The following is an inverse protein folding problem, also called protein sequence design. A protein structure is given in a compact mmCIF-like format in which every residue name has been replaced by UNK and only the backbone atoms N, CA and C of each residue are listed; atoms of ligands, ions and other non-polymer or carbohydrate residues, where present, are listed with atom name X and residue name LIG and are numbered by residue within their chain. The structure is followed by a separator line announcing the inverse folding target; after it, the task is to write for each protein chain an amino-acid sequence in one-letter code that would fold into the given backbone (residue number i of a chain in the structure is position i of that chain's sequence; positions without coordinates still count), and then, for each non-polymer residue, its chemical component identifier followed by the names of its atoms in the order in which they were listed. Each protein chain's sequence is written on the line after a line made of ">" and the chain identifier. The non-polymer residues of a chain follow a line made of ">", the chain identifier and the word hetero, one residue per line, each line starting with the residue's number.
data_IF_865998902720
#
_entry.id   IF_865998902720
#
_cell.length_a   1.000
_cell.length_b   1.000
_cell.length_c   1.000
_cell.angle_alpha   90.00
_cell.angle_beta   90.00
_cell.angle_gamma   90.00
#
_symmetry.space_group_name_H-M   'P 1'
#
loop_
_entity.id
_entity.type
_entity.pdbx_description
1 polymer ?
#
# COMPACT_ATOMS: atom_id res chain seq x y z
N UNK A 1 -1.20 -22.36 11.55
CA UNK A 1 -2.51 -22.15 11.92
C UNK A 1 -2.17 -20.81 12.49
N UNK A 2 -3.11 -20.25 11.53
CA UNK A 2 -3.49 -18.19 11.78
C UNK A 2 -3.74 -17.99 13.79
N UNK A 3 -3.15 -17.86 14.06
CA UNK A 3 -2.59 -17.25 15.91
C UNK A 3 -3.76 -16.12 16.02
N UNK A 4 -4.70 -16.61 16.88
CA UNK A 4 -5.57 -15.52 17.28
C UNK A 4 -5.37 -15.00 19.08
N UNK A 5 -5.38 -13.81 19.41
CA UNK A 5 -5.85 -13.46 20.70
C UNK A 5 -6.65 -13.59 21.68
N UNK A 6 -6.38 -13.91 22.78
CA UNK A 6 -7.64 -13.79 23.71
C UNK A 6 -8.98 -12.99 23.82
N UNK A 7 -8.02 -11.26 23.48
CA UNK A 7 -9.35 -10.80 23.43
C UNK A 7 -8.59 -9.78 21.80
N UNK A 8 -9.59 -9.15 21.51
CA UNK A 8 -9.29 -8.11 20.03
C UNK A 8 -8.75 -6.78 20.44
N UNK A 9 -7.17 -6.59 19.44
CA UNK A 9 -6.87 -5.34 19.86
C UNK A 9 -7.69 -4.31 19.03
N UNK A 10 -8.38 -3.33 19.91
CA UNK A 10 -9.61 -2.31 19.32
C UNK A 10 -9.20 -0.82 18.87
N UNK A 11 -7.38 -1.07 18.98
CA UNK A 11 -6.85 0.37 18.87
C UNK A 11 -7.17 0.32 17.20
N UNK A 12 -7.65 1.36 16.50
CA UNK A 12 -7.91 2.12 15.51
C UNK A 12 -7.18 3.78 15.56
N UNK A 13 -5.87 3.17 14.60
CA UNK A 13 -5.32 3.75 13.83
C UNK A 13 -5.66 4.82 12.44
N UNK A 14 -5.60 6.26 12.93
CA UNK A 14 -6.49 6.47 11.20
C UNK A 14 -5.36 7.80 11.12
N UNK A 15 -5.09 7.31 9.46
CA UNK A 15 -4.38 8.36 9.33
C UNK A 15 -5.17 9.11 7.97
N UNK A 16 -5.09 10.85 7.45
CA UNK A 16 -5.74 11.59 7.03
C UNK A 16 -4.74 12.55 6.10
N UNK A 17 -5.21 12.81 5.11
CA UNK A 17 -4.82 13.52 3.58
C UNK A 17 -5.28 14.09 2.87
N UNK A 18 -5.10 15.22 2.59
CA UNK A 18 -6.11 16.04 1.56
C UNK A 18 -4.72 16.90 1.13
N UNK A 19 -5.71 17.56 -0.25
CA UNK A 19 -5.09 18.66 -0.86
C UNK A 19 -6.56 19.49 -1.08
N UNK A 20 -6.06 20.57 -2.08
CA UNK A 20 -7.52 21.21 -2.77
C UNK A 20 -8.73 20.63 -3.05
N UNK A 21 -8.12 19.14 -4.18
CA UNK A 21 -8.68 18.80 -5.27
C UNK A 21 -9.27 17.26 -4.11
N UNK A 22 -8.60 16.83 -3.22
CA UNK A 22 -9.14 15.25 -2.79
C UNK A 22 -8.58 15.46 -1.13
N UNK A 23 -9.89 14.82 -0.43
CA UNK A 23 -9.72 14.09 1.04
C UNK A 23 -9.87 12.81 0.92
N UNK A 24 -8.87 12.54 1.74
CA UNK A 24 -9.21 10.96 2.08
C UNK A 24 -8.39 10.51 3.62
N UNK A 25 -8.68 9.53 3.97
CA UNK A 25 -8.45 9.06 5.21
C UNK A 25 -8.25 7.05 5.05
N UNK A 26 -7.25 6.36 5.47
CA UNK A 26 -7.54 5.26 6.26
C UNK A 26 -7.40 5.01 7.71
N UNK A 27 -8.14 3.96 7.68
CA UNK A 27 -8.23 3.61 9.45
C UNK A 27 -8.05 1.90 9.10
N UNK A 28 -7.20 1.71 10.49
CA UNK A 28 -6.77 0.17 10.41
C UNK A 28 -6.59 -0.28 11.97
N UNK A 29 -6.60 -1.50 11.86
CA UNK A 29 -7.03 -2.08 13.06
C UNK A 29 -6.52 -3.37 12.99
N UNK A 30 -5.90 -4.39 14.15
CA UNK A 30 -5.35 -5.67 13.93
C UNK A 30 -6.46 -6.32 14.40
N UNK A 31 -7.51 -6.19 15.31
CA UNK A 31 -8.59 -6.97 15.55
C UNK A 31 -8.30 -8.32 16.78
N UNK A 32 -8.54 -9.11 15.81
CA UNK A 32 -8.50 -10.72 16.58
C UNK A 32 -6.90 -11.23 15.93
N UNK A 33 -6.25 -10.94 15.40
CA UNK A 33 -5.40 -11.48 14.92
C UNK A 33 -3.96 -11.23 16.05
N UNK A 34 -2.99 -12.12 16.07
CA UNK A 34 -1.95 -11.77 16.75
C UNK A 34 -0.81 -11.28 15.99
N UNK A 35 -0.79 -11.23 14.93
CA UNK A 35 0.06 -9.95 14.32
C UNK A 35 -0.64 -9.08 13.09
N UNK A 36 -0.16 -7.94 13.02
CA UNK A 36 -1.16 -6.67 11.78
C UNK A 36 -0.27 -6.97 11.17
N UNK A 37 -0.66 -7.38 9.68
CA UNK A 37 0.23 -7.45 9.01
C UNK A 37 -0.41 -6.87 7.23
N UNK A 38 -0.87 -5.59 7.61
CA UNK A 38 -1.50 -4.76 6.90
C UNK A 38 -1.00 -3.66 6.98
N UNK A 39 -0.61 -2.80 5.28
CA UNK A 39 0.04 -1.88 5.21
C UNK A 39 -0.84 -0.69 4.07
N UNK A 40 -0.55 0.55 4.83
CA UNK A 40 -1.05 1.67 3.31
C UNK A 40 -0.09 2.03 2.94
N UNK A 41 -0.65 2.72 1.26
CA UNK A 41 0.48 4.50 1.47
C UNK A 41 -0.59 4.80 0.64
N UNK A 42 -0.75 6.18 0.99
CA UNK A 42 -1.63 6.94 0.51
C UNK A 42 -0.82 8.40 -0.25
N UNK A 43 -1.26 8.96 -0.89
CA UNK A 43 -0.75 10.46 -1.38
C UNK A 43 -1.67 11.33 -1.93
N UNK A 44 -1.39 12.55 -1.75
CA UNK A 44 -2.44 13.76 -2.43
C UNK A 44 -1.17 14.66 -2.53
N UNK A 45 -1.39 15.22 -3.98
CA UNK A 45 -1.07 16.25 -4.44
C UNK A 45 -2.28 17.37 -5.05
N UNK A 46 -2.25 18.64 -5.57
CA UNK A 46 -3.06 19.56 -5.69
C UNK A 46 -3.92 18.42 -6.43
N UNK A 47 -3.76 18.15 -7.79
CA UNK A 47 -4.43 17.69 -8.71
C UNK A 47 -5.11 16.34 -9.13
N UNK A 48 -4.03 15.87 -7.83
CA UNK A 48 -4.39 13.85 -7.87
C UNK A 48 -4.01 13.66 -6.39
N UNK A 49 -4.83 11.78 -6.19
CA UNK A 49 -4.32 11.11 -5.50
C UNK A 49 -4.30 9.58 -5.51
N UNK A 50 -3.14 9.17 -5.27
CA UNK A 50 -2.58 7.56 -5.29
C UNK A 50 -3.12 6.82 -4.16
N UNK A 51 -3.86 5.76 -4.00
CA UNK A 51 -3.73 5.31 -2.27
C UNK A 51 -4.14 3.56 -2.56
N UNK A 52 -3.51 3.12 -1.58
CA UNK A 52 -2.85 1.67 -1.94
C UNK A 52 -3.32 0.91 -0.42
N UNK A 53 -3.53 -0.32 -0.50
CA UNK A 53 -3.68 -1.06 0.53
C UNK A 53 -3.75 -2.41 0.14
N UNK A 54 -2.95 -3.28 1.37
CA UNK A 54 -2.01 -4.50 1.18
C UNK A 54 -2.05 -5.34 2.47
N UNK A 55 -2.75 -6.56 2.27
CA UNK A 55 -3.25 -7.09 3.00
C UNK A 55 -2.26 -8.67 2.66
N UNK A 56 -1.04 -8.36 3.93
CA UNK A 56 0.43 -9.21 4.31
C UNK A 56 -0.38 -10.77 4.89
N UNK A 57 0.74 -11.23 4.03
CA UNK A 57 0.56 -12.81 5.10
C UNK A 57 1.91 -13.55 4.81
N UNK A 58 1.70 -14.52 5.72
CA UNK A 58 3.32 -15.00 6.60
C UNK A 58 4.30 -14.02 6.73
N UNK A 59 4.19 -12.80 7.17
CA UNK A 59 4.63 -11.95 7.75
C UNK A 59 4.22 -10.07 7.02
N UNK A 60 4.70 -9.38 8.08
CA UNK A 60 4.36 -7.93 7.07
C UNK A 60 4.84 -7.16 6.36
N UNK A 61 6.12 -7.86 6.58
CA UNK A 61 7.24 -7.61 5.48
C UNK A 61 6.92 -7.03 3.52
N UNK A 62 6.51 -7.98 3.21
CA UNK A 62 5.83 -8.02 1.79
C UNK A 62 5.09 -6.63 1.92
N UNK A 63 3.96 -6.76 2.65
CA UNK A 63 2.93 -5.59 2.82
C UNK A 63 3.57 -4.04 2.93
N UNK A 64 4.38 -4.30 4.23
CA UNK A 64 5.05 -2.88 4.21
C UNK A 64 6.22 -2.25 3.60
N UNK A 65 7.47 -3.09 3.00
CA UNK A 65 7.78 -2.75 1.52
C UNK A 65 6.98 -2.58 0.09
N UNK A 66 5.80 -2.93 0.16
CA UNK A 66 5.04 -2.81 -0.97
C UNK A 66 4.57 -1.53 -0.88
N UNK A 67 3.65 -0.98 -0.01
CA UNK A 67 2.80 0.11 0.13
C UNK A 67 4.21 1.41 -0.23
N UNK A 68 5.78 1.40 0.40
CA UNK A 68 6.67 1.98 0.23
C UNK A 68 7.03 2.35 -0.56
N UNK A 69 7.40 1.00 -1.52
CA UNK A 69 7.89 1.01 -3.07
C UNK A 69 6.44 1.41 -3.98
N UNK A 70 5.48 1.34 -3.74
CA UNK A 70 4.01 1.48 -4.98
C UNK A 70 4.28 2.86 -4.41
N UNK A 71 4.35 3.56 -3.36
CA UNK A 71 4.11 4.96 -3.59
C UNK A 71 5.62 5.53 -4.61
N UNK A 72 7.03 4.98 -4.13
CA UNK A 72 7.80 5.56 -4.93
C UNK A 72 8.03 5.13 -6.19
N UNK A 73 7.22 4.09 -6.81
CA UNK A 73 7.28 4.15 -8.54
C UNK A 73 5.75 4.53 -9.09
N UNK A 74 4.92 4.84 -8.11
CA UNK A 74 3.79 5.77 -8.96
C UNK A 74 4.10 7.04 -8.50
N UNK A 75 4.82 7.68 -7.81
CA UNK A 75 5.58 9.45 -7.51
C UNK A 75 4.82 9.93 -8.97
N UNK A 76 4.21 10.69 -9.48
CA UNK A 76 3.48 11.00 -10.44
C UNK A 76 4.44 11.82 -11.28
N UNK A 77 4.71 11.59 -12.21
CA UNK A 77 5.45 12.94 -12.71
C UNK A 77 4.80 14.46 -13.26
N UNK A 78 5.01 15.67 -12.90
CA UNK A 78 4.17 16.76 -12.35
C UNK A 78 3.07 16.63 -13.79
N UNK A 79 1.50 17.08 -13.81
CA UNK A 79 0.98 16.51 -14.46
C UNK A 79 -0.59 16.18 -14.18
N UNK A 80 -0.93 15.22 -13.11
CA UNK A 80 -2.22 15.24 -12.41
C UNK A 80 -2.96 13.99 -13.51
N UNK A 81 -1.96 13.33 -14.96
CA UNK A 81 -2.84 12.24 -15.64
C UNK A 81 -3.27 10.86 -14.71
N UNK A 82 -4.08 10.47 -15.51
CA UNK A 82 -4.54 9.12 -14.92
C UNK A 82 -3.42 7.83 -15.66
N UNK A 83 -2.72 7.26 -14.61
CA UNK A 83 -1.29 6.36 -15.40
C UNK A 83 -2.53 5.49 -16.48
N UNK A 84 -1.77 5.01 -17.70
CA UNK A 84 -2.13 3.52 -18.66
C UNK A 84 -2.56 2.25 -17.53
N UNK A 85 -3.18 1.57 -18.47
CA UNK A 85 -3.08 0.24 -17.61
C UNK A 85 -1.71 -0.49 -17.45
N UNK A 86 -0.86 -0.20 -18.84
CA UNK A 86 0.40 -0.94 -19.00
C UNK A 86 1.38 -0.41 -18.29
N UNK A 87 1.23 1.77 -17.58
CA UNK A 87 2.07 2.16 -16.99
C UNK A 87 1.78 1.47 -15.52
N UNK A 88 0.58 0.92 -15.10
CA UNK A 88 -0.06 0.19 -13.93
C UNK A 88 0.74 -1.06 -13.81
N UNK A 89 0.55 -2.04 -14.72
CA UNK A 89 1.66 -3.51 -14.86
C UNK A 89 2.78 -3.14 -14.81
N UNK A 90 3.15 -2.50 -15.07
CA UNK A 90 4.81 -2.19 -15.46
C UNK A 90 5.56 -2.17 -13.82
N UNK A 91 4.64 -0.51 -13.38
CA UNK A 91 5.04 -0.60 -11.92
C UNK A 91 4.76 -1.57 -10.71
N UNK A 92 3.62 -2.35 -11.20
CA UNK A 92 3.69 -3.30 -9.91
C UNK A 92 4.52 -4.44 -10.45
N UNK A 93 5.16 -4.74 -11.13
CA UNK A 93 5.84 -5.34 -11.40
C UNK A 93 7.17 -5.14 -11.69
N UNK A 94 7.59 -3.91 -11.46
CA UNK A 94 8.79 -2.93 -10.90
C UNK A 94 8.68 -3.25 -9.75
N UNK A 95 7.96 -3.37 -8.36
CA UNK A 95 7.32 -3.32 -6.81
C UNK A 95 7.86 -4.65 -6.71
N UNK A 96 7.09 -5.86 -7.76
CA UNK A 96 7.81 -7.22 -6.82
C UNK A 96 8.61 -7.38 -7.74
N UNK A 97 9.63 -7.41 -8.50
CA UNK A 97 11.10 -7.47 -8.77
C UNK A 97 11.94 -6.87 -7.59
N UNK A 98 12.08 -5.39 -6.86
CA UNK A 98 12.29 -4.60 -5.77
C UNK A 98 12.21 -5.85 -4.69
N UNK A 99 10.67 -6.00 -4.56
CA UNK A 99 10.38 -7.08 -3.40
C UNK A 99 10.81 -8.57 -3.76
N UNK A 100 11.26 -8.49 -4.27
CA UNK A 100 11.82 -9.99 -4.71
C UNK A 100 13.48 -10.07 -4.17
N UNK A 101 14.63 -8.87 -4.45
CA UNK A 101 15.71 -8.60 -4.45
C UNK A 101 15.67 -8.01 -2.61
N UNK A 102 14.75 -7.41 -2.17
CA UNK A 102 14.71 -7.21 -0.53
C UNK A 102 14.70 -8.73 -0.21
N UNK A 103 13.74 -9.45 0.21
CA UNK A 103 13.33 -11.04 0.48
C UNK A 103 14.54 -11.34 0.84
N UNK A 104 15.10 -11.48 -0.66
CA UNK A 104 16.64 -12.50 -0.95
C UNK A 104 17.36 -11.98 -0.06
N UNK A 105 17.65 -10.63 -0.23
CA UNK A 105 18.86 -10.10 0.68
C UNK A 105 18.67 -10.40 2.44
N UNK A 106 17.22 -9.46 2.78
CA UNK A 106 17.09 -9.76 4.17
C UNK A 106 16.33 -10.95 4.69
N UNK A 107 15.34 -11.00 4.32
CA UNK A 107 14.64 -12.30 4.88
C UNK A 107 14.68 -13.53 5.34
N UNK A 108 15.84 -14.12 4.67
CA UNK A 108 16.68 -15.38 5.18
C UNK A 108 15.57 -16.58 4.78
N UNK A 109 14.77 -16.70 4.06
CA UNK A 109 13.97 -17.98 3.43
C UNK A 109 12.41 -17.50 4.28
N UNK A 110 12.26 -16.57 4.88
CA UNK A 110 10.39 -16.21 4.26
C UNK A 110 10.41 -16.01 3.71
N UNK A 111 8.56 -16.51 3.39
CA UNK A 111 8.09 -16.14 2.47
C UNK A 111 6.41 -15.64 2.22
N UNK A 112 6.68 -14.35 2.88
CA UNK A 112 5.65 -13.34 3.12
C UNK A 112 5.42 -12.74 1.95
N UNK A 113 4.51 -12.79 1.37
CA UNK A 113 3.51 -12.17 0.33
C UNK A 113 2.41 -11.25 0.87
N UNK A 114 1.86 -10.46 -0.11
CA UNK A 114 1.06 -9.36 0.15
C UNK A 114 0.18 -9.19 -1.25
N UNK A 115 -1.29 -9.26 -0.58
CA UNK A 115 -2.27 -8.83 -1.89
C UNK A 115 -2.12 -7.08 -2.23
N UNK A 116 -2.80 -6.79 -2.84
CA UNK A 116 -2.82 -5.42 -3.10
C UNK A 116 -4.22 -4.80 -4.02
N UNK A 117 -4.61 -3.64 -2.87
CA UNK A 117 -5.89 -2.79 -3.87
C UNK A 117 -5.74 -1.15 -4.17
N UNK A 118 -5.82 -1.01 -5.32
CA UNK A 118 -5.45 0.73 -5.10
C UNK A 118 -6.15 1.44 -5.98
N UNK A 119 -5.98 2.57 -5.85
CA UNK A 119 -6.67 3.43 -7.04
C UNK A 119 -6.06 4.73 -7.34
N UNK A 120 -6.11 4.76 -8.65
CA UNK A 120 -5.50 6.42 -8.73
C UNK A 120 -6.68 7.52 -9.03
N UNK A 121 -6.69 8.61 -8.59
CA UNK A 121 -7.77 9.80 -8.35
C UNK A 121 -7.34 10.99 -9.03
N UNK A 122 -7.88 11.75 -9.74
CA UNK A 122 -7.78 12.72 -10.81
C UNK A 122 -8.91 14.05 -10.40
N UNK A 123 -8.33 14.98 -10.59
CA UNK A 123 -9.57 16.11 -10.98
C UNK A 123 -9.64 15.65 -12.64
N UNK A 124 -10.92 15.77 -13.02
CA UNK A 124 -11.19 15.85 -14.46
C UNK A 124 -10.87 16.83 -15.10
N UNK A 125 -9.88 16.92 -16.06
CA UNK A 125 -9.91 18.06 -17.27
C UNK A 125 -11.07 18.88 -17.53
N UNK A 126 -11.50 19.89 -17.38
CA UNK A 126 -11.98 20.87 -18.48
C UNK A 126 -11.79 20.89 -19.82
#
# INVERSE_FOLDING_TARGET
>A
MVATLAHPVELIRVQRRGSAAVKCAVAEMQGWRANHEDAHAVRCNEKSADVWVLDGHRGDEAARFGAEALEQVFKQAKGGNMPTDKRIQNGVEAVDRKLRGYMRAHMQGRNAGSTVVGAFVAKEGK
#
